data_IF_566752294517
#
_entry.id   IF_566752294517
#
_cell.length_a   1.000
_cell.length_b   1.000
_cell.length_c   1.000
_cell.angle_alpha   90.00
_cell.angle_beta   90.00
_cell.angle_gamma   90.00
#
_symmetry.space_group_name_H-M   'P 1'
#
loop_
_entity.id
_entity.type
_entity.pdbx_description
1 polymer ?
#
# COMPACT_ATOMS: atom_id res chain seq x y z
N UNK A 1 20.52 14.68 -4.99
CA UNK A 1 19.21 14.67 -5.07
C UNK A 1 18.95 14.41 -4.09
N UNK A 2 17.82 15.67 -3.65
CA UNK A 2 17.35 15.80 -1.87
C UNK A 2 16.50 14.25 -1.69
N UNK A 3 16.76 13.33 -0.63
CA UNK A 3 16.10 12.74 -0.64
C UNK A 3 14.90 12.68 0.22
N UNK A 4 13.44 12.17 -0.17
CA UNK A 4 12.46 12.54 0.57
C UNK A 4 12.16 12.45 1.80
N UNK A 5 13.04 12.30 2.71
CA UNK A 5 13.05 12.29 3.68
C UNK A 5 13.96 13.39 4.37
N UNK A 6 15.12 14.11 3.96
CA UNK A 6 15.85 15.09 3.57
C UNK A 6 14.82 16.77 3.88
N UNK A 7 14.01 16.36 3.18
CA UNK A 7 13.01 17.75 2.53
C UNK A 7 11.59 17.50 3.57
N UNK A 8 11.76 16.16 4.46
CA UNK A 8 10.29 16.04 5.70
C UNK A 8 11.24 16.50 6.69
N UNK A 9 12.44 16.80 6.74
CA UNK A 9 13.41 16.22 8.13
C UNK A 9 13.73 18.60 7.60
N UNK A 10 13.76 19.72 6.93
CA UNK A 10 13.48 20.59 6.73
C UNK A 10 12.43 21.12 7.05
N UNK A 11 11.34 20.22 6.42
CA UNK A 11 9.96 20.65 6.77
C UNK A 11 9.50 20.79 8.33
N UNK A 12 10.19 19.72 9.16
CA UNK A 12 10.19 19.49 10.69
C UNK A 12 11.01 20.86 11.38
N UNK A 13 11.97 21.34 10.72
CA UNK A 13 12.34 22.71 11.30
C UNK A 13 11.80 23.60 11.01
N UNK A 14 10.88 23.74 10.34
CA UNK A 14 10.06 25.54 10.12
C UNK A 14 8.35 25.18 11.31
N UNK A 15 8.01 23.54 11.43
CA UNK A 15 7.11 23.65 12.61
C UNK A 15 7.42 23.15 13.99
N UNK A 16 8.46 23.62 14.55
CA UNK A 16 9.42 23.23 15.57
C UNK A 16 8.65 24.10 16.90
N UNK A 17 8.20 23.36 18.02
CA UNK A 17 7.76 23.73 18.93
C UNK A 17 6.30 24.28 18.92
N UNK A 18 5.61 23.55 17.55
CA UNK A 18 3.85 23.34 17.80
C UNK A 18 3.25 22.05 17.69
N UNK A 19 2.21 22.01 18.20
CA UNK A 19 1.82 20.38 17.77
C UNK A 19 1.13 20.62 16.28
N UNK A 20 1.76 19.39 15.71
CA UNK A 20 1.35 19.27 14.28
C UNK A 20 0.14 18.01 14.13
N UNK A 21 -0.63 17.68 13.47
CA UNK A 21 -1.42 16.78 12.67
C UNK A 21 0.06 15.60 11.84
N UNK A 22 0.60 14.52 12.54
CA UNK A 22 1.94 14.08 11.59
C UNK A 22 0.91 12.85 10.50
N UNK A 23 -0.26 12.48 10.76
CA UNK A 23 -0.86 11.38 9.45
C UNK A 23 -0.73 12.25 8.18
N UNK A 24 -1.13 13.36 7.85
CA UNK A 24 -1.25 14.09 6.38
C UNK A 24 0.35 14.34 6.09
N UNK A 25 1.11 14.65 7.02
CA UNK A 25 2.80 14.69 6.72
C UNK A 25 3.15 13.07 6.26
N UNK A 26 2.61 12.07 6.98
CA UNK A 26 3.18 10.88 6.51
C UNK A 26 2.21 10.64 5.17
N UNK A 27 0.97 10.55 4.92
CA UNK A 27 0.52 11.12 3.61
C UNK A 27 1.43 11.38 2.67
N UNK A 28 1.92 12.69 2.72
CA UNK A 28 2.52 13.23 1.53
C UNK A 28 4.08 12.46 1.38
N UNK A 29 4.57 12.22 2.76
CA UNK A 29 5.82 11.24 2.39
C UNK A 29 6.05 9.82 1.61
N UNK A 30 4.86 9.04 1.87
CA UNK A 30 4.95 7.62 1.40
C UNK A 30 3.98 8.46 -0.12
N UNK A 31 2.90 9.06 -0.42
CA UNK A 31 2.95 9.68 -1.93
C UNK A 31 4.25 10.10 -2.29
N UNK A 32 5.35 10.37 -2.00
CA UNK A 32 6.10 10.58 -2.77
C UNK A 32 7.22 9.38 -3.05
N UNK A 33 7.48 9.37 -2.10
CA UNK A 33 8.45 8.20 -1.99
C UNK A 33 8.17 6.74 -3.28
N UNK A 34 6.17 6.19 -3.08
CA UNK A 34 5.85 5.54 -3.61
C UNK A 34 5.99 5.64 -5.72
N UNK A 35 5.52 7.42 -5.53
CA UNK A 35 5.92 8.04 -6.38
C UNK A 35 6.81 7.89 -7.64
N UNK A 36 7.85 8.00 -6.47
CA UNK A 36 9.32 7.88 -7.61
C UNK A 36 9.41 6.58 -7.53
N UNK A 37 9.37 5.76 -6.85
CA UNK A 37 9.59 4.38 -6.89
C UNK A 37 8.27 3.79 -8.34
N UNK A 38 7.53 3.56 -8.38
CA UNK A 38 6.23 3.17 -8.86
C UNK A 38 5.90 3.92 -10.24
N UNK A 39 6.42 5.53 -10.16
CA UNK A 39 6.30 5.66 -11.85
C UNK A 39 7.41 7.03 -11.74
N UNK A 40 8.45 6.57 -11.41
CA UNK A 40 9.68 7.12 -11.90
C UNK A 40 9.90 8.12 -11.94
N UNK A 41 8.85 9.15 -10.80
CA UNK A 41 9.29 10.52 -10.90
C UNK A 41 10.70 11.11 -10.28
N UNK A 42 10.80 12.19 -11.05
CA UNK A 42 11.99 12.67 -10.87
C UNK A 42 12.08 13.83 -9.70
N UNK A 43 12.54 13.05 -8.83
CA UNK A 43 12.91 14.35 -7.45
C UNK A 43 11.83 13.82 -6.64
N UNK A 44 12.04 15.17 -5.65
CA UNK A 44 10.99 14.52 -4.61
C UNK A 44 9.92 16.04 -4.67
N UNK A 45 8.13 15.58 -4.77
CA UNK A 45 7.29 16.53 -4.84
C UNK A 45 6.54 16.31 -3.83
N UNK A 46 7.20 16.31 -2.11
CA UNK A 46 6.62 16.56 -1.17
C UNK A 46 5.73 17.63 -0.74
N UNK A 47 4.76 17.88 -0.68
CA UNK A 47 3.75 19.04 -0.14
C UNK A 47 3.13 19.95 -1.64
N UNK A 48 3.53 18.87 -2.80
CA UNK A 48 3.14 19.39 -4.26
C UNK A 48 2.46 18.13 -5.01
N UNK A 49 2.59 17.11 -4.49
CA UNK A 49 2.05 16.19 -5.03
C UNK A 49 0.12 16.00 -5.54
N UNK A 50 0.08 16.51 -6.72
CA UNK A 50 -1.55 16.31 -6.98
C UNK A 50 -2.51 14.80 -6.65
N UNK A 51 -1.43 13.66 -6.87
CA UNK A 51 -2.06 12.45 -6.39
C UNK A 51 -2.84 11.98 -5.46
N UNK A 52 -2.00 12.97 -4.39
CA UNK A 52 -2.73 12.96 -2.92
C UNK A 52 -4.52 13.17 -2.81
N UNK A 53 -4.41 14.18 -4.01
CA UNK A 53 -5.91 14.38 -3.97
C UNK A 53 -7.14 13.47 -4.22
N UNK A 54 -6.64 12.69 -5.40
CA UNK A 54 -7.44 11.66 -5.70
C UNK A 54 -7.41 10.95 -4.93
N UNK A 55 -6.09 9.94 -4.59
CA UNK A 55 -5.70 9.38 -3.31
C UNK A 55 -6.87 9.38 -1.82
N UNK A 56 -6.69 10.13 -1.70
CA UNK A 56 -7.89 11.10 -0.97
C UNK A 56 -9.02 10.98 -1.07
N UNK A 57 -9.41 11.08 -2.21
CA UNK A 57 -11.00 10.50 -2.63
C UNK A 57 -11.02 9.40 -3.03
N UNK A 58 -10.46 8.72 -3.24
CA UNK A 58 -11.03 7.12 -3.25
C UNK A 58 -11.11 6.44 -1.83
N UNK A 59 -9.83 7.18 -0.28
CA UNK A 59 -9.54 6.19 0.42
C UNK A 59 -10.71 6.98 1.59
N UNK A 60 -10.75 8.55 1.83
CA UNK A 60 -11.60 9.29 2.57
C UNK A 60 -13.28 9.74 2.57
N UNK A 61 -13.69 9.04 1.02
CA UNK A 61 -15.05 8.99 0.78
C UNK A 61 -15.64 8.26 1.91
N UNK A 62 -16.97 9.30 2.37
CA UNK A 62 -17.35 8.39 3.56
C UNK A 62 -18.07 7.02 3.28
N UNK A 63 -17.76 6.70 4.35
CA UNK A 63 -18.06 4.74 4.41
C UNK A 63 -19.26 5.15 4.39
N UNK A 64 -20.43 5.95 5.26
CA UNK A 64 -21.79 6.46 4.68
C UNK A 64 -22.20 6.97 3.73
N UNK A 65 -21.36 6.08 2.52
CA UNK A 65 -22.36 6.48 0.98
C UNK A 65 -22.66 4.74 1.30
N UNK A 66 -24.24 4.59 1.69
CA UNK A 66 -25.00 3.74 1.74
C UNK A 66 -25.08 3.12 0.44
N UNK A 67 -24.21 3.18 -1.24
CA UNK A 67 -24.59 2.74 -2.13
C UNK A 67 -23.26 1.86 -2.21
N UNK A 68 -22.54 1.76 -1.30
CA UNK A 68 -21.32 0.66 -1.10
C UNK A 68 -21.84 -0.11 -0.10
N UNK A 69 -22.21 -0.08 0.74
CA UNK A 69 -22.40 -0.69 2.32
C UNK A 69 -23.81 -1.82 1.97
N UNK A 70 -24.36 -0.71 1.54
CA UNK A 70 -25.61 -1.27 1.08
C UNK A 70 -25.80 -2.90 0.43
N UNK A 71 -25.13 -2.76 -0.42
CA UNK A 71 -25.16 -3.94 -1.39
C UNK A 71 -24.45 -5.08 -0.57
N UNK A 72 -23.40 -4.67 -0.04
CA UNK A 72 -22.65 -5.85 0.69
C UNK A 72 -23.29 -6.60 1.83
N UNK A 73 -23.69 -5.66 2.42
CA UNK A 73 -25.30 -6.51 3.42
C UNK A 73 -26.38 -6.70 2.82
N UNK A 74 -27.07 -6.33 2.25
CA UNK A 74 -28.21 -7.07 0.92
C UNK A 74 -28.01 -7.17 -0.30
N UNK A 75 -27.43 -8.11 -0.38
CA UNK A 75 -27.20 -8.43 -2.04
C UNK A 75 -28.68 -8.55 -3.19
N UNK A 76 -29.32 -8.78 -2.77
CA UNK A 76 -30.84 -8.12 -3.57
C UNK A 76 -31.17 -6.92 -4.00
N UNK A 77 -30.44 -6.19 -3.28
CA UNK A 77 -30.47 -4.57 -3.74
C UNK A 77 -29.36 -3.83 -4.92
N UNK A 78 -28.24 -5.17 -4.71
CA UNK A 78 -27.06 -4.83 -5.65
C UNK A 78 -27.39 -4.29 -6.51
N UNK A 79 -28.44 -4.43 -7.87
CA UNK A 79 -28.31 -4.56 -8.93
C UNK A 79 -29.19 -3.28 -9.04
N UNK A 80 -30.38 -3.05 -8.72
CA UNK A 80 -31.03 -1.28 -8.37
C UNK A 80 -30.15 -0.22 -7.96
N UNK A 81 -29.16 -0.83 -7.12
CA UNK A 81 -28.20 0.42 -6.67
C UNK A 81 -27.20 0.76 -7.60
N UNK A 82 -26.27 -0.24 -8.40
CA UNK A 82 -25.38 -0.39 -9.17
C UNK A 82 -26.12 0.90 -10.67
N UNK A 83 -27.86 0.22 -10.97
CA UNK A 83 -28.14 1.52 -11.81
C UNK A 83 -28.31 2.68 -11.32
N UNK A 84 -28.88 2.77 -10.28
CA UNK A 84 -28.85 4.15 -9.49
C UNK A 84 -27.41 4.82 -9.73
N UNK A 85 -26.49 4.34 -9.30
CA UNK A 85 -25.13 4.79 -8.97
C UNK A 85 -24.01 5.04 -10.62
N UNK A 86 -25.04 4.75 -11.16
CA UNK A 86 -24.19 4.63 -12.79
C UNK A 86 -24.63 6.40 -13.31
N UNK A 87 -25.69 6.07 -13.00
CA UNK A 87 -26.16 7.46 -13.16
C UNK A 87 -25.51 8.96 -12.16
N UNK A 88 -25.52 8.39 -11.08
CA UNK A 88 -24.77 9.43 -10.11
C UNK A 88 -23.43 9.18 -10.12
N UNK A 89 -22.32 10.09 -11.06
CA UNK A 89 -20.70 9.94 -10.39
C UNK A 89 -20.86 10.29 -8.98
N UNK A 90 -20.38 9.49 -8.24
CA UNK A 90 -19.63 9.23 -6.90
C UNK A 90 -18.37 10.26 -7.18
N UNK A 91 -17.80 10.64 -5.62
CA UNK A 91 -16.58 11.47 -5.72
C UNK A 91 -16.03 10.29 -5.89
N UNK A 92 -15.98 8.94 -5.40
CA UNK A 92 -14.97 7.87 -5.68
C UNK A 92 -14.52 7.63 -6.85
N UNK A 93 -15.65 7.58 -7.90
CA UNK A 93 -15.63 7.12 -9.17
C UNK A 93 -14.92 8.58 -10.23
N UNK A 94 -15.63 9.56 -10.15
CA UNK A 94 -14.49 10.84 -10.38
C UNK A 94 -12.79 10.86 -10.32
N UNK A 95 -13.07 10.76 -9.09
CA UNK A 95 -11.32 10.54 -8.56
C UNK A 95 -10.28 9.41 -9.08
N UNK A 96 -11.20 7.97 -8.79
CA UNK A 96 -10.39 7.08 -9.68
C UNK A 96 -10.66 7.07 -11.19
N UNK A 97 -11.17 7.55 -11.93
CA UNK A 97 -10.80 8.14 -12.87
C UNK A 97 -10.43 9.00 -13.58
N UNK A 98 -10.14 10.27 -13.18
CA UNK A 98 -9.48 10.64 -13.08
C UNK A 98 -7.66 10.62 -12.57
N UNK A 99 -7.61 9.71 -11.89
CA UNK A 99 -6.06 9.31 -10.86
C UNK A 99 -5.83 8.32 -12.48
N UNK A 100 -6.66 7.42 -12.96
CA UNK A 100 -6.44 6.23 -13.80
C UNK A 100 -6.15 7.08 -15.14
N UNK A 101 -6.61 8.18 -15.74
CA UNK A 101 -6.22 9.12 -17.10
C UNK A 101 -4.72 9.92 -16.43
N UNK A 102 -4.75 10.34 -15.67
CA UNK A 102 -3.44 10.88 -15.31
C UNK A 102 -2.48 9.36 -15.32
N UNK A 103 -2.85 8.63 -15.03
CA UNK A 103 -1.79 7.35 -14.54
C UNK A 103 -1.31 6.64 -16.49
N UNK A 104 -2.63 7.08 -16.97
CA UNK A 104 -2.50 6.53 -18.30
C UNK A 104 -1.52 7.23 -19.09
N UNK A 105 -1.34 8.86 -19.35
CA UNK A 105 -1.01 9.65 -19.47
C UNK A 105 0.50 9.45 -19.15
N UNK A 106 1.18 9.34 -18.16
CA UNK A 106 2.41 8.98 -16.97
C UNK A 106 2.84 8.32 -18.32
N UNK A 107 2.54 6.58 -18.18
CA UNK A 107 2.65 5.50 -18.70
C UNK A 107 3.07 5.73 -20.30
N UNK A 108 2.18 6.31 -20.69
CA UNK A 108 2.18 6.82 -22.49
C UNK A 108 3.12 7.83 -22.87
N UNK A 109 3.62 8.75 -21.72
CA UNK A 109 5.05 9.78 -21.59
C UNK A 109 6.21 8.95 -21.33
N UNK A 110 6.05 8.16 -20.48
CA UNK A 110 7.71 7.22 -20.29
C UNK A 110 7.12 6.04 -21.63
N UNK A 111 6.31 5.77 -21.87
CA UNK A 111 6.91 4.84 -23.46
C UNK A 111 7.67 5.61 -24.23
N UNK A 112 7.20 6.55 -24.53
CA UNK A 112 7.68 7.50 -25.80
C UNK A 112 8.80 7.87 -25.73
N UNK A 113 8.95 8.41 -23.97
CA UNK A 113 10.82 8.33 -23.75
C UNK A 113 11.41 7.23 -23.93
N UNK A 114 11.09 6.45 -24.07
CA UNK A 114 11.95 4.92 -23.86
C UNK A 114 12.28 5.04 -25.98
N UNK A 115 11.35 4.86 -26.42
CA UNK A 115 11.42 4.80 -27.81
C UNK A 115 12.53 5.52 -28.51
N UNK A 116 12.16 7.34 -27.84
CA UNK A 116 13.10 7.92 -28.17
C UNK A 116 14.62 7.92 -27.66
N UNK A 117 14.95 7.51 -26.57
CA UNK A 117 16.27 6.86 -25.95
C UNK A 117 16.83 5.38 -26.86
N UNK A 118 15.55 4.31 -27.35
CA UNK A 118 16.28 3.56 -28.17
C UNK A 118 16.50 4.03 -30.06
N UNK A 119 15.87 5.50 -30.20
CA UNK A 119 16.20 5.47 -31.47
C UNK A 119 17.47 6.05 -31.01
N UNK A 120 17.61 7.42 -30.21
CA UNK A 120 19.02 8.03 -29.94
C UNK A 120 20.07 7.35 -29.27
N UNK A 121 20.59 5.50 -29.23
CA UNK A 121 21.45 4.79 -28.83
C UNK A 121 21.82 5.04 -27.31
N UNK A 122 21.06 6.17 -26.34
CA UNK A 122 21.35 6.78 -25.40
C UNK A 122 20.91 5.65 -24.13
N UNK A 123 21.61 5.19 -23.15
CA UNK A 123 21.39 3.90 -22.37
C UNK A 123 21.94 4.96 -21.33
N UNK A 124 20.19 4.85 -20.41
CA UNK A 124 19.95 5.31 -19.38
C UNK A 124 19.37 4.23 -18.33
N UNK A 125 19.65 4.21 -17.20
CA UNK A 125 19.62 2.89 -16.78
C UNK A 125 18.30 3.50 -16.10
N UNK A 126 17.13 3.23 -16.70
CA UNK A 126 15.78 3.22 -15.90
C UNK A 126 15.44 2.17 -15.10
N UNK A 127 15.49 2.14 -13.35
CA UNK A 127 15.48 1.26 -12.87
C UNK A 127 14.08 1.78 -11.92
N UNK A 128 12.91 1.82 -12.31
CA UNK A 128 11.52 1.87 -11.41
C UNK A 128 10.68 0.85 -11.98
N UNK A 129 9.60 0.65 -11.56
CA UNK A 129 8.34 0.14 -11.51
C UNK A 129 7.49 -0.11 -12.99
N UNK A 130 7.45 1.26 -13.25
CA UNK A 130 6.84 1.38 -14.74
C UNK A 130 7.43 0.84 -15.96
N UNK A 131 9.33 1.19 -15.76
CA UNK A 131 10.26 0.14 -16.90
C UNK A 131 9.96 -0.84 -16.49
N UNK A 132 9.91 -1.82 -15.53
CA UNK A 132 9.19 -3.39 -15.22
C UNK A 132 8.48 -3.83 -15.70
N UNK A 133 7.29 -2.84 -15.64
CA UNK A 133 6.26 -3.29 -16.66
C UNK A 133 6.20 -3.31 -17.96
N UNK A 134 6.80 -1.91 -18.31
CA UNK A 134 6.97 -1.77 -19.57
C UNK A 134 7.96 -2.79 -20.35
N UNK A 135 8.99 -3.44 -19.73
CA UNK A 135 9.63 -4.26 -20.29
C UNK A 135 8.38 -5.76 -20.62
N UNK A 136 7.54 -5.94 -19.72
CA UNK A 136 6.45 -6.87 -20.22
C UNK A 136 5.15 -6.61 -20.60
N UNK A 137 5.63 -5.79 -21.36
CA UNK A 137 4.38 -5.26 -21.93
C UNK A 137 4.84 -5.58 -23.74
N UNK A 138 3.27 -6.40 -24.05
CA UNK A 138 3.12 -7.05 -25.72
C UNK A 138 2.37 -6.00 -26.46
N UNK A 139 2.15 -5.70 -27.72
CA UNK A 139 1.50 -5.54 -28.63
C UNK A 139 -0.46 -6.27 -28.38
N UNK A 140 -1.04 -5.55 -28.36
CA UNK A 140 -2.25 -5.76 -28.15
C UNK A 140 -3.04 -7.26 -29.43
N UNK A 141 -2.71 -7.24 -29.93
CA UNK A 141 -2.75 -7.88 -31.01
C UNK A 141 -2.62 -9.63 -30.78
N UNK A 142 -1.94 -9.65 -29.79
CA UNK A 142 -2.10 -11.63 -29.52
C UNK A 142 -2.98 -11.56 -28.23
N UNK A 143 -3.94 -10.69 -27.97
CA UNK A 143 -5.28 -11.15 -26.63
C UNK A 143 -6.21 -11.17 -28.13
N UNK A 144 -5.94 -12.27 -28.35
CA UNK A 144 -7.10 -13.29 -28.85
C UNK A 144 -7.15 -14.59 -27.96
N UNK A 145 -9.22 -14.47 -27.51
CA UNK A 145 -9.87 -15.35 -27.52
C UNK A 145 -9.24 -16.11 -25.82
N UNK A 146 -8.83 -15.62 -24.78
CA UNK A 146 -9.07 -16.70 -23.35
C UNK A 146 -9.91 -15.68 -22.09
N UNK A 147 -10.94 -15.29 -22.37
CA UNK A 147 -11.76 -14.86 -21.39
C UNK A 147 -12.75 -16.25 -21.60
N UNK A 148 -12.06 -17.46 -21.32
CA UNK A 148 -12.49 -18.72 -21.40
C UNK A 148 -12.38 -19.02 -19.94
N UNK A 149 -13.28 -19.10 -19.31
CA UNK A 149 -13.37 -20.14 -17.72
C UNK A 149 -11.63 -20.25 -17.08
N UNK A 150 -11.20 -19.27 -15.77
CA UNK A 150 -9.89 -19.38 -15.56
C UNK A 150 -10.11 -20.81 -15.15
N UNK A 151 -9.64 -22.18 -15.65
CA UNK A 151 -8.83 -23.38 -15.10
C UNK A 151 -7.46 -22.99 -14.71
N UNK A 152 -7.38 -22.73 -13.25
CA UNK A 152 -6.15 -22.13 -12.33
C UNK A 152 -4.89 -23.22 -12.19
N UNK A 153 -5.13 -24.37 -12.79
CA UNK A 153 -4.39 -25.61 -12.79
C UNK A 153 -3.19 -25.45 -13.78
N UNK A 154 -3.43 -24.62 -14.98
CA UNK A 154 -2.32 -24.28 -15.72
C UNK A 154 -2.14 -23.03 -16.01
N UNK A 155 -2.34 -22.02 -15.50
CA UNK A 155 -1.27 -20.85 -15.47
C UNK A 155 -0.33 -21.03 -15.78
N UNK A 156 0.33 -20.98 -16.80
CA UNK A 156 1.01 -20.03 -17.46
C UNK A 156 1.09 -18.89 -17.41
N UNK A 157 1.71 -18.29 -16.50
CA UNK A 157 2.10 -16.99 -16.07
C UNK A 157 2.73 -16.37 -17.99
N UNK A 158 1.73 -15.71 -18.61
CA UNK A 158 1.90 -14.83 -19.61
C UNK A 158 2.74 -13.68 -19.13
N UNK A 159 4.26 -13.59 -19.23
CA UNK A 159 4.77 -12.48 -18.97
C UNK A 159 4.37 -11.35 -20.05
N UNK A 160 3.31 -11.22 -19.65
CA UNK A 160 2.62 -10.28 -21.36
C UNK A 160 1.80 -9.47 -20.54
N UNK A 161 1.72 -8.17 -20.68
CA UNK A 161 0.74 -7.14 -19.79
C UNK A 161 0.27 -5.98 -21.01
N UNK A 162 -0.71 -5.36 -21.11
CA UNK A 162 -1.38 -4.60 -22.00
C UNK A 162 -1.27 -3.26 -21.31
N UNK A 163 -1.00 -2.25 -22.09
CA UNK A 163 -0.93 -1.01 -21.85
C UNK A 163 -1.60 -0.44 -20.06
N UNK A 164 -3.53 -0.78 -20.42
CA UNK A 164 -4.31 -1.00 -19.76
C UNK A 164 -3.77 -1.81 -18.04
N UNK A 165 -3.31 -3.15 -18.34
CA UNK A 165 -2.96 -3.42 -16.82
C UNK A 165 -1.41 -2.64 -16.20
N UNK A 166 -0.56 -2.32 -17.25
CA UNK A 166 0.47 -1.33 -16.75
C UNK A 166 -0.22 -0.25 -15.77
N UNK A 167 -1.08 0.23 -16.54
CA UNK A 167 -1.75 1.17 -15.65
C UNK A 167 -2.53 0.89 -14.35
N UNK A 168 -3.48 0.07 -14.84
CA UNK A 168 -3.75 -0.86 -13.51
C UNK A 168 -2.52 -1.18 -12.43
N UNK A 169 -1.65 -1.61 -12.43
CA UNK A 169 -0.50 -1.83 -11.84
C UNK A 169 0.09 -0.76 -10.67
N UNK A 170 0.52 0.01 -11.81
CA UNK A 170 0.70 1.71 -11.30
C UNK A 170 -0.17 2.15 -10.06
N UNK A 171 -1.98 1.87 -10.61
CA UNK A 171 -2.77 2.82 -9.78
C UNK A 171 -2.51 1.87 -8.48
N UNK A 172 -2.69 0.47 -8.28
CA UNK A 172 -2.74 -0.28 -7.15
C UNK A 172 -1.32 -0.04 -6.25
N UNK A 173 -0.23 -0.03 -7.01
CA UNK A 173 1.33 0.60 -6.09
C UNK A 173 0.72 1.91 -5.67
N UNK A 174 0.20 2.91 -5.79
CA UNK A 174 0.44 4.87 -5.82
C UNK A 174 -0.77 4.08 -4.34
N UNK A 175 -2.23 3.87 -4.75
CA UNK A 175 -3.14 3.55 -3.68
C UNK A 175 -2.48 2.63 -2.25
N UNK A 176 -1.62 1.70 -2.99
CA UNK A 176 -1.63 0.72 -1.69
C UNK A 176 -0.52 1.23 -0.69
N UNK A 177 0.55 1.20 -1.60
CA UNK A 177 1.70 2.37 -0.68
C UNK A 177 1.22 3.19 -0.11
N UNK A 178 1.01 4.06 -0.94
CA UNK A 178 0.54 5.48 -0.04
C UNK A 178 -0.23 5.12 1.26
N UNK A 179 -1.40 4.86 1.35
CA UNK A 179 -2.31 5.17 2.73
C UNK A 179 -1.78 4.21 3.68
N UNK A 180 -1.76 3.00 3.22
CA UNK A 180 -1.17 1.72 4.60
C UNK A 180 0.21 2.16 5.13
N UNK A 181 1.19 2.32 4.51
CA UNK A 181 2.35 2.60 5.05
C UNK A 181 2.17 4.29 6.10
N UNK A 182 1.60 5.25 5.67
CA UNK A 182 1.58 6.66 6.38
C UNK A 182 0.60 6.44 7.70
N UNK A 183 -0.62 5.47 7.38
CA UNK A 183 -1.52 4.82 8.88
C UNK A 183 -0.56 3.95 9.60
N UNK A 184 0.11 3.19 9.22
CA UNK A 184 1.33 2.18 10.34
C UNK A 184 2.34 3.68 10.57
N UNK A 185 2.51 4.22 9.98
CA UNK A 185 3.75 5.32 10.54
C UNK A 185 2.61 6.34 12.12
N UNK A 186 1.67 6.45 11.39
CA UNK A 186 0.76 7.03 11.91
C UNK A 186 0.80 6.75 13.68
N UNK A 187 0.03 5.10 13.41
CA UNK A 187 0.42 4.24 14.63
C UNK A 187 1.60 4.20 15.36
N UNK A 188 2.39 4.11 14.91
CA UNK A 188 4.06 3.49 15.36
C UNK A 188 4.16 4.79 16.27
N UNK A 189 3.99 6.20 16.02
CA UNK A 189 4.25 7.08 16.86
C UNK A 189 3.32 7.62 17.54
N UNK A 190 2.06 6.94 17.71
CA UNK A 190 0.94 6.80 18.70
C UNK A 190 1.16 6.15 19.93
N UNK A 191 1.49 5.12 19.31
CA UNK A 191 2.46 3.74 20.52
C UNK A 191 3.03 4.37 21.05
N UNK A 192 4.41 4.93 20.15
CA UNK A 192 5.63 5.40 21.00
C UNK A 192 5.85 7.27 21.94
N UNK A 193 4.53 8.00 21.37
CA UNK A 193 4.38 8.58 22.55
C UNK A 193 3.19 7.99 23.78
N UNK A 194 3.16 7.35 23.32
CA UNK A 194 1.91 6.73 24.82
C UNK A 194 2.73 6.47 25.96
N UNK A 195 4.03 5.52 25.29
CA UNK A 195 4.77 4.17 25.75
C UNK A 195 6.28 5.20 25.99
N UNK A 196 6.75 5.94 26.75
CA UNK A 196 7.98 6.96 26.89
C UNK A 196 8.89 6.16 27.03
N UNK A 197 8.96 5.09 28.11
CA UNK A 197 10.30 4.10 28.32
C UNK A 197 9.88 3.17 26.79
N UNK A 198 9.22 3.06 25.91
CA UNK A 198 9.46 2.26 25.27
C UNK A 198 10.69 3.35 23.91
N UNK A 199 9.85 4.47 23.51
CA UNK A 199 10.55 5.03 22.98
C UNK A 199 11.91 6.12 23.62
N UNK A 200 12.29 5.83 24.69
CA UNK A 200 13.60 6.41 25.21
C UNK A 200 14.68 4.88 24.74
N UNK A 201 14.08 4.05 25.00
CA UNK A 201 14.51 2.70 24.67
C UNK A 201 14.94 2.21 23.27
N UNK A 202 14.06 2.95 21.71
CA UNK A 202 14.23 2.91 20.97
C UNK A 202 15.39 3.79 20.29
N UNK A 203 15.17 4.87 21.13
CA UNK A 203 16.10 6.04 20.89
C UNK A 203 17.67 5.95 21.15
N UNK A 204 18.01 4.85 22.19
CA UNK A 204 19.14 4.69 22.48
C UNK A 204 19.70 3.03 21.77
N UNK A 205 18.76 2.48 21.41
CA UNK A 205 19.23 1.56 19.89
C UNK A 205 19.78 2.28 18.76
N UNK A 206 18.69 3.34 18.08
CA UNK A 206 19.12 4.15 17.18
C UNK A 206 20.67 4.91 17.47
N UNK A 207 20.66 5.51 18.53
CA UNK A 207 22.18 6.36 18.88
C UNK A 207 22.99 5.35 18.71
N UNK A 208 23.15 4.15 19.58
CA UNK A 208 24.17 3.06 19.46
C UNK A 208 24.58 2.94 17.95
N UNK A 209 23.91 2.39 16.94
CA UNK A 209 24.27 1.84 15.63
C UNK A 209 24.38 3.07 15.31
N UNK A 210 24.12 4.28 15.07
CA UNK A 210 24.17 5.77 14.31
C UNK A 210 25.93 6.19 14.88
N UNK A 211 26.19 6.27 15.90
CA UNK A 211 27.18 6.83 16.68
C UNK A 211 28.33 5.54 17.03
N UNK A 212 28.03 4.43 16.95
CA UNK A 212 29.14 3.19 17.11
C UNK A 212 29.96 3.14 15.31
N UNK A 213 30.04 3.65 14.54
CA UNK A 213 30.31 4.07 13.36
C UNK A 213 31.42 5.27 13.04
N UNK A 214 32.10 4.53 12.52
CA UNK A 214 33.36 6.32 11.63
C UNK A 214 32.37 6.68 10.26
N UNK A 215 31.33 6.28 10.38
CA UNK A 215 30.38 6.62 8.89
C UNK A 215 29.23 7.71 9.60
N UNK A 216 29.09 8.97 9.25
CA UNK A 216 27.69 9.28 10.14
C UNK A 216 26.37 8.96 8.77
N UNK A 217 26.75 8.34 7.46
CA UNK A 217 25.41 8.06 6.55
C UNK A 217 24.77 6.45 7.28
N UNK A 218 23.74 6.69 7.56
CA UNK A 218 22.39 5.87 7.93
C UNK A 218 22.46 4.79 6.22
N UNK A 219 22.43 3.54 6.74
CA UNK A 219 22.92 2.63 5.20
C UNK A 219 21.45 1.39 5.42
N UNK A 220 20.73 0.71 4.24
CA UNK A 220 19.92 0.26 4.91
C UNK A 220 20.63 -1.34 5.32
N UNK A 221 21.74 -1.97 5.70
CA UNK A 221 22.11 -2.81 6.07
C UNK A 221 22.07 -2.60 7.57
N UNK A 222 22.08 -1.26 8.00
CA UNK A 222 22.41 -0.48 9.53
C UNK A 222 21.04 -0.63 9.86
N UNK A 223 20.01 -0.27 9.13
CA UNK A 223 18.55 -0.49 9.51
C UNK A 223 17.84 -1.90 9.88
N UNK A 224 18.42 -2.23 9.30
CA UNK A 224 17.69 -3.97 9.14
C UNK A 224 19.07 -4.71 10.43
N UNK A 225 19.53 -3.90 11.18
CA UNK A 225 20.38 -4.34 12.31
C UNK A 225 19.86 -4.35 13.61
N UNK A 226 18.75 -3.13 13.61
CA UNK A 226 17.90 -2.55 14.98
C UNK A 226 16.80 -3.37 14.77
N UNK A 227 16.90 -4.19 15.73
CA UNK A 227 16.26 -5.23 16.10
C UNK A 227 14.89 -4.88 16.72
N UNK A 228 15.11 -4.09 18.03
CA UNK A 228 14.52 -3.10 18.77
C UNK A 228 13.03 -2.48 17.86
N UNK A 229 13.50 -1.58 17.26
CA UNK A 229 12.76 -1.05 15.76
C UNK A 229 12.13 -1.46 15.06
N UNK A 230 12.32 -2.70 15.10
CA UNK A 230 11.71 -3.85 14.17
C UNK A 230 10.50 -4.55 15.36
N UNK A 231 10.96 -4.44 15.84
CA UNK A 231 9.73 -5.12 17.06
C UNK A 231 8.95 -3.96 17.30
N UNK A 232 9.34 -2.71 17.41
CA UNK A 232 8.28 -1.91 17.61
C UNK A 232 7.25 -1.84 16.44
N UNK A 233 7.57 -1.74 15.54
CA UNK A 233 7.08 -1.55 13.76
C UNK A 233 5.81 -3.16 14.05
N UNK A 234 6.06 -4.07 14.00
CA UNK A 234 5.80 -5.40 14.34
C UNK A 234 4.67 -5.16 15.41
N UNK A 235 4.75 -4.91 16.60
CA UNK A 235 4.06 -4.45 18.00
C UNK A 235 2.89 -3.55 17.36
N UNK A 236 3.12 -2.67 16.91
CA UNK A 236 2.27 -1.65 16.33
C UNK A 236 1.20 -2.25 15.52
N UNK A 237 1.73 -2.75 14.46
CA UNK A 237 0.70 -3.39 13.21
C UNK A 237 0.27 -4.79 14.00
N UNK A 238 0.89 -5.53 14.69
CA UNK A 238 -0.21 -6.67 15.79
C UNK A 238 -1.56 -6.07 16.19
N UNK A 239 -1.26 -4.77 16.72
CA UNK A 239 -2.01 -3.89 17.84
C UNK A 239 -3.36 -3.39 16.48
N UNK A 240 -2.55 -2.52 16.11
CA UNK A 240 -3.20 -1.91 15.03
C UNK A 240 -3.02 -2.48 13.86
N UNK A 241 -3.89 -3.60 12.92
CA UNK A 241 -3.38 -4.00 11.75
C UNK A 241 -4.67 -3.19 10.65
N UNK A 242 -3.54 -2.25 9.79
CA UNK A 242 -4.25 -1.40 8.57
C UNK A 242 -4.71 -1.90 7.85
N UNK A 243 -4.53 -3.50 7.39
CA UNK A 243 -5.17 -4.19 6.68
C UNK A 243 -6.04 -5.19 7.06
N UNK A 244 -6.27 -5.37 8.26
CA UNK A 244 -6.38 -6.42 8.95
C UNK A 244 -7.91 -6.87 8.24
N UNK A 245 -8.92 -6.78 7.59
CA UNK A 245 -10.03 -7.27 6.87
C UNK A 245 -9.72 -7.83 4.81
N UNK A 246 -8.12 -7.25 5.19
CA UNK A 246 -7.39 -7.57 3.48
C UNK A 246 -7.48 -9.23 3.38
N UNK A 247 -7.66 -10.43 4.46
CA UNK A 247 -6.96 -11.37 4.71
C UNK A 247 -8.11 -12.37 3.97
N UNK A 248 -9.04 -12.10 3.20
CA UNK A 248 -10.25 -12.85 2.14
C UNK A 248 -9.41 -14.29 1.30
N UNK A 249 -10.65 -15.17 1.23
CA UNK A 249 -9.98 -16.44 0.99
C UNK A 249 -11.35 -16.94 -0.34
N UNK A 250 -11.48 -17.14 -1.35
CA UNK A 250 -12.73 -18.17 -1.77
C UNK A 250 -11.86 -18.95 -2.03
N UNK A 251 -13.22 -20.02 -1.72
CA UNK A 251 -13.24 -21.52 -1.92
C UNK A 251 -12.93 -22.05 -3.43
N UNK A 252 -12.17 -22.48 -4.11
CA UNK A 252 -12.42 -22.25 -5.09
C UNK A 252 -12.76 -23.81 -5.50
N UNK A 253 -12.70 -25.05 -4.63
CA UNK A 253 -13.08 -26.53 -4.72
C UNK A 253 -13.45 -26.71 -3.09
N UNK A 254 -14.65 -27.43 -2.92
CA UNK A 254 -15.21 -28.19 -1.85
C UNK A 254 -13.74 -28.65 -0.86
N UNK A 255 -13.35 -28.31 0.35
CA UNK A 255 -12.36 -28.87 1.12
C UNK A 255 -12.77 -28.73 1.92
N UNK A 256 -12.08 -29.62 2.78
CA UNK A 256 -12.12 -29.24 4.75
C UNK A 256 -11.36 -28.80 5.75
N UNK A 257 -11.38 -28.01 6.37
CA UNK A 257 -10.20 -27.15 7.27
C UNK A 257 -10.37 -27.41 8.59
N UNK A 258 -9.05 -27.27 9.17
CA UNK A 258 -9.18 -28.00 10.89
C UNK A 258 -8.71 -29.01 11.05
N UNK A 259 -8.03 -29.64 12.35
CA UNK A 259 -6.67 -30.24 12.49
C UNK A 259 -8.36 -31.32 13.20
N UNK A 260 -8.59 -30.59 14.47
CA UNK A 260 -9.26 -31.27 15.29
C UNK A 260 -10.85 -31.69 14.79
N UNK A 261 -11.17 -30.50 14.58
CA UNK A 261 -12.82 -30.38 13.49
C UNK A 261 -12.69 -30.36 12.16
N UNK A 262 -12.43 -31.18 11.77
CA UNK A 262 -12.68 -30.94 10.17
C UNK A 262 -14.52 -30.64 9.85
N UNK A 263 -14.23 -28.93 9.30
CA UNK A 263 -14.97 -28.00 8.69
C UNK A 263 -15.37 -28.21 7.64
N UNK A 264 -15.77 -28.47 6.76
CA UNK A 264 -16.25 -28.74 5.25
C UNK A 264 -16.72 -27.34 4.66
N UNK A 265 -16.05 -26.85 3.60
CA UNK A 265 -16.28 -25.71 3.21
C UNK A 265 -16.53 -25.64 1.77
N UNK A 266 -17.80 -25.14 1.45
CA UNK A 266 -18.35 -25.68 0.55
C UNK A 266 -17.51 -24.64 -1.12
N UNK A 267 -17.61 -25.17 -2.35
CA UNK A 267 -16.69 -24.25 -3.19
C UNK A 267 -18.17 -23.20 -3.36
N UNK A 268 -17.04 -21.78 -4.10
CA UNK A 268 -17.64 -20.38 -3.91
C UNK A 268 -17.88 -19.83 -2.35
N UNK A 269 -17.70 -20.48 -1.29
CA UNK A 269 -17.77 -19.89 0.05
C UNK A 269 -16.30 -18.81 -0.02
N UNK A 270 -17.00 -17.69 0.49
CA UNK A 270 -16.21 -16.40 0.72
C UNK A 270 -15.48 -16.79 2.43
N UNK A 271 -13.95 -16.45 2.97
CA UNK A 271 -13.76 -16.84 4.30
C UNK A 271 -12.73 -15.78 4.15
N UNK A 272 -13.61 -14.70 5.17
CA UNK A 272 -12.86 -13.77 5.88
C UNK A 272 -11.95 -14.12 7.32
N UNK A 273 -10.68 -13.60 7.35
CA UNK A 273 -10.06 -14.15 8.47
C UNK A 273 -10.02 -12.69 9.13
N UNK A 274 -10.70 -13.14 10.13
CA UNK A 274 -10.63 -11.66 12.07
C UNK A 274 -9.25 -11.65 12.32
N UNK A 275 -8.28 -11.17 11.58
CA UNK A 275 -6.73 -10.86 12.02
C UNK A 275 -6.75 -9.80 13.46
N UNK A 276 -8.15 -9.15 13.95
CA UNK A 276 -8.03 -8.48 15.20
C UNK A 276 -8.22 -9.60 15.82
N UNK A 277 -9.36 -10.31 16.10
CA UNK A 277 -9.28 -10.81 17.65
C UNK A 277 -7.97 -11.69 17.06
N UNK A 278 -7.46 -12.22 16.26
CA UNK A 278 -6.39 -13.36 16.52
C UNK A 278 -5.19 -12.54 17.11
N UNK A 279 -4.91 -11.05 16.75
CA UNK A 279 -3.75 -10.52 16.98
C UNK A 279 -4.10 -9.74 18.79
N UNK A 280 -5.34 -10.31 19.22
CA UNK A 280 -5.92 -9.62 20.51
C UNK A 280 -5.85 -10.92 21.54
N UNK A 281 -5.48 -12.30 21.13
CA UNK A 281 -6.05 -13.84 21.50
C UNK A 281 -4.69 -13.71 22.74
N UNK A 282 -5.15 -13.81 24.12
CA UNK A 282 -4.47 -13.94 25.38
C UNK A 282 -3.95 -15.56 24.64
N UNK A 283 -4.13 -16.45 24.19
CA UNK A 283 -3.80 -17.91 24.06
C UNK A 283 -2.52 -17.94 22.84
N UNK A 284 -2.65 -17.04 21.96
CA UNK A 284 -1.68 -16.81 21.15
C UNK A 284 -0.66 -15.89 21.50
N UNK A 285 -0.50 -14.88 22.48
CA UNK A 285 -0.10 -13.84 22.65
C UNK A 285 0.42 -13.50 24.03
N UNK A 286 -0.26 -14.37 24.96
CA UNK A 286 -0.07 -14.63 26.29
C UNK A 286 -0.60 -13.78 26.70
N UNK A 287 -0.23 -13.03 28.23
CA UNK A 287 -1.32 -12.31 29.03
C UNK A 287 -1.41 -10.63 28.55
N UNK A 288 -2.03 -9.97 28.65
CA UNK A 288 -2.78 -8.69 27.84
C UNK A 288 -1.56 -8.48 26.79
N UNK A 289 -2.32 -9.01 25.89
CA UNK A 289 -2.36 -9.02 24.32
C UNK A 289 -2.79 -7.45 24.07
N UNK A 290 -3.37 -6.59 24.51
CA UNK A 290 -4.01 -5.10 24.13
C UNK A 290 -2.99 -4.64 24.77
N UNK A 291 -2.12 -4.60 25.40
CA UNK A 291 -1.24 -4.08 25.64
C UNK A 291 0.29 -4.17 24.69
N UNK A 292 0.47 -2.64 24.31
CA UNK A 292 1.92 -2.72 23.17
C UNK A 292 3.19 -2.97 24.23
N UNK A 293 3.65 -4.12 23.78
CA UNK A 293 5.08 -4.24 24.25
C UNK A 293 5.79 -4.92 23.25
N UNK A 294 6.53 -4.30 22.69
CA UNK A 294 7.90 -4.58 21.68
C UNK A 294 8.70 -5.62 22.38
N UNK A 295 8.78 -6.29 23.33
CA UNK A 295 9.83 -7.45 24.23
C UNK A 295 8.95 -8.39 23.85
N UNK A 296 7.94 -8.67 23.50
CA UNK A 296 6.95 -9.81 23.61
C UNK A 296 7.50 -11.21 23.19
#
# INVERSE_FOLDING_TARGET
MYDSIEHLMEHFKTVENKPINIHPIFQEVTMDIISRIALGQNGSNLFKNSYIDYAKGIFMSPIDDLQHTAPQMFPFIKKPIRIFSELYKTGIRASSNSLTANLFKEVMKRKNERETMKENKTEKKLIDFIDLFLDAEVPEQKHSDTMGILDKRNLKVSKELSVNEIVGQCLIFLLAGYDTTANSLSFVCYELIKNPETLQKLVEEIDDHLFDSDSEDLSYEKINEMKYLDSVIKESLRLHPIAGNAVNRHCMETTEIGEKEKIQIEKGTNITIDVLTINYSEKLWGPEPEKFNPDR
#
